data_IF_189087262185
#
_entry.id   IF_189087262185
#
_cell.length_a   1.000
_cell.length_b   1.000
_cell.length_c   1.000
_cell.angle_alpha   90.00
_cell.angle_beta   90.00
_cell.angle_gamma   90.00
#
_symmetry.space_group_name_H-M   'P 1'
#
loop_
_entity.id
_entity.type
_entity.pdbx_description
1 polymer ?
#
# COMPACT_ATOMS: atom_id res chain seq x y z
N UNK A 1 -21.53 -8.28 -55.38
CA UNK A 1 -22.02 -6.88 -54.57
C UNK A 1 -21.59 -6.06 -54.11
N UNK A 2 -20.25 -5.77 -54.20
CA UNK A 2 -19.72 -4.79 -52.91
C UNK A 2 -20.64 -3.89 -52.46
N UNK A 3 -21.16 -3.44 -50.98
CA UNK A 3 -21.37 -2.19 -49.99
C UNK A 3 -20.18 -1.79 -49.62
N UNK A 4 -19.43 -0.43 -50.46
CA UNK A 4 -19.36 0.92 -50.35
C UNK A 4 -20.12 1.06 -48.71
N UNK A 5 -19.62 2.59 -48.31
CA UNK A 5 -18.56 3.43 -47.97
C UNK A 5 -18.81 4.03 -46.21
N UNK A 6 -18.26 4.74 -46.31
CA UNK A 6 -18.20 6.10 -45.18
C UNK A 6 -17.16 5.14 -43.54
N UNK A 7 -16.11 5.77 -43.56
CA UNK A 7 -15.72 7.11 -43.15
C UNK A 7 -15.85 7.77 -41.89
N UNK A 8 -14.80 7.60 -41.45
CA UNK A 8 -14.04 8.93 -40.70
C UNK A 8 -12.86 8.10 -39.63
N UNK A 9 -12.20 9.08 -40.04
CA UNK A 9 -10.55 8.84 -38.85
C UNK A 9 -11.59 9.18 -37.42
N UNK A 10 -11.72 8.52 -36.30
CA UNK A 10 -11.84 9.48 -34.99
C UNK A 10 -10.65 9.38 -33.95
N UNK A 11 -9.91 9.77 -34.03
CA UNK A 11 -9.10 10.65 -32.65
C UNK A 11 -8.22 9.89 -31.45
N UNK A 12 -7.32 9.59 -31.43
CA UNK A 12 -7.19 9.44 -30.27
C UNK A 12 -7.34 10.05 -29.24
N UNK A 13 -7.68 9.43 -28.09
CA UNK A 13 -7.48 9.93 -26.72
C UNK A 13 -8.13 9.62 -26.14
N UNK A 14 -7.58 8.93 -24.58
CA UNK A 14 -8.16 8.41 -23.17
C UNK A 14 -8.89 7.25 -23.67
N UNK A 15 -8.82 6.65 -22.13
CA UNK A 15 -8.54 5.91 -21.48
C UNK A 15 -6.92 5.38 -21.03
N UNK A 16 -5.83 5.76 -20.76
CA UNK A 16 -5.10 4.64 -20.01
C UNK A 16 -5.67 5.14 -18.71
N UNK A 17 -6.38 4.82 -17.99
CA UNK A 17 -7.07 4.18 -16.96
C UNK A 17 -6.57 2.74 -16.28
N UNK A 18 -5.43 3.16 -15.65
CA UNK A 18 -4.86 1.90 -14.98
C UNK A 18 -5.83 1.04 -14.07
N UNK A 19 -5.90 -0.03 -14.11
CA UNK A 19 -6.98 -0.17 -12.92
C UNK A 19 -6.94 0.22 -11.51
N UNK A 20 -7.51 1.36 -11.53
CA UNK A 20 -7.60 1.83 -9.71
C UNK A 20 -8.52 0.78 -9.19
N UNK A 21 -8.31 -0.49 -9.26
CA UNK A 21 -9.32 -1.42 -8.63
C UNK A 21 -8.28 -2.54 -8.24
N UNK A 22 -7.03 -2.02 -7.13
CA UNK A 22 -6.63 -2.97 -6.34
C UNK A 22 -6.31 -1.64 -5.21
N UNK A 23 -7.30 -1.11 -4.55
CA UNK A 23 -7.03 -0.39 -3.44
C UNK A 23 -8.51 -0.08 -2.66
N UNK A 24 -9.49 -0.97 -3.12
CA UNK A 24 -10.74 -0.58 -2.26
C UNK A 24 -10.43 -2.17 -1.31
N UNK A 25 -9.78 -3.10 -0.81
CA UNK A 25 -9.40 -4.08 -0.46
C UNK A 25 -8.59 -3.80 0.33
N UNK A 26 -7.94 -2.93 0.28
CA UNK A 26 -6.51 -2.73 1.34
C UNK A 26 -7.79 -1.66 1.88
N UNK A 27 -8.51 -2.00 2.73
CA UNK A 27 -9.66 -1.65 4.33
C UNK A 27 -8.28 -0.60 4.76
N UNK A 28 -8.53 0.68 4.51
CA UNK A 28 -7.80 1.55 5.52
C UNK A 28 -7.39 1.16 6.72
N UNK A 29 -6.09 0.43 6.98
CA UNK A 29 -5.74 0.25 8.83
C UNK A 29 -6.17 1.54 9.66
N UNK A 30 -5.64 2.52 9.28
CA UNK A 30 -5.64 4.20 9.73
C UNK A 30 -7.63 4.55 9.95
N UNK A 31 -8.10 3.90 8.91
CA UNK A 31 -9.51 4.27 9.33
C UNK A 31 -10.65 2.82 10.30
N UNK A 32 -9.90 1.60 9.94
CA UNK A 32 -10.24 0.63 10.94
C UNK A 32 -9.60 0.56 12.44
N UNK A 33 -8.37 0.48 12.08
CA UNK A 33 -7.26 0.53 13.17
C UNK A 33 -6.95 1.41 14.02
N UNK A 34 -6.85 2.71 13.44
CA UNK A 34 -6.03 3.63 13.61
C UNK A 34 -4.49 3.45 13.24
N UNK A 35 -3.46 4.03 14.37
CA UNK A 35 -2.27 3.70 14.51
C UNK A 35 -1.56 2.43 14.57
N UNK A 36 -1.17 1.54 13.94
CA UNK A 36 -0.24 0.52 14.70
C UNK A 36 0.29 0.75 16.15
N UNK A 37 -0.20 -0.04 16.93
CA UNK A 37 0.87 0.22 18.24
C UNK A 37 1.97 -0.29 17.90
N UNK A 38 3.54 0.06 18.61
CA UNK A 38 4.51 -0.18 18.19
C UNK A 38 5.29 -1.65 18.65
N UNK A 39 4.22 -2.35 19.51
CA UNK A 39 4.81 -3.66 19.91
C UNK A 39 3.79 -4.56 18.88
N UNK A 40 2.87 -3.93 17.71
CA UNK A 40 2.09 -4.73 17.07
C UNK A 40 3.24 -4.90 15.69
N UNK A 41 3.87 -3.59 15.26
CA UNK A 41 4.78 -3.64 14.13
C UNK A 41 6.00 -4.15 14.63
N UNK A 42 6.61 -4.48 16.12
CA UNK A 42 7.91 -5.13 16.24
C UNK A 42 6.97 -6.43 16.04
N UNK A 43 6.37 -7.01 16.57
CA UNK A 43 5.63 -8.48 16.67
C UNK A 43 5.93 -8.98 14.97
N UNK A 44 5.20 -8.14 13.31
CA UNK A 44 5.33 -8.12 12.58
C UNK A 44 7.26 -8.34 11.74
N UNK A 45 7.85 -7.09 12.64
CA UNK A 45 9.30 -7.53 12.43
C UNK A 45 9.62 -8.97 13.04
N UNK A 46 9.77 -8.79 13.95
CA UNK A 46 10.03 -10.55 14.64
C UNK A 46 9.76 -11.72 13.86
N UNK A 47 8.31 -11.76 13.16
CA UNK A 47 7.66 -12.58 12.32
C UNK A 47 8.54 -12.23 11.17
N UNK A 48 8.46 -11.10 10.69
CA UNK A 48 9.15 -11.15 8.90
C UNK A 48 10.62 -11.69 9.15
N UNK A 49 10.99 -11.99 10.36
CA UNK A 49 13.07 -12.58 10.29
C UNK A 49 12.75 -14.08 10.12
N UNK A 50 11.83 -14.53 10.59
CA UNK A 50 11.34 -15.67 10.53
C UNK A 50 11.55 -16.51 8.83
N UNK A 51 12.66 -16.29 8.40
CA UNK A 51 13.25 -16.60 6.90
C UNK A 51 12.36 -17.52 5.97
N UNK A 52 12.16 -18.87 6.96
CA UNK A 52 11.51 -20.21 6.27
C UNK A 52 9.78 -20.36 6.41
N UNK A 53 9.34 -19.50 6.80
CA UNK A 53 7.95 -19.59 7.10
C UNK A 53 6.96 -18.61 6.17
N UNK A 54 5.93 -19.36 6.00
CA UNK A 54 4.63 -18.48 5.13
C UNK A 54 4.03 -17.54 6.17
N UNK A 55 4.35 -17.40 7.45
CA UNK A 55 4.28 -16.34 8.44
C UNK A 55 5.23 -15.04 7.84
N UNK A 56 6.54 -15.27 7.82
CA UNK A 56 7.49 -14.08 7.87
C UNK A 56 6.98 -13.72 6.24
N UNK A 57 6.57 -14.01 4.98
CA UNK A 57 5.47 -12.92 4.27
C UNK A 57 4.50 -12.61 4.28
N UNK A 58 4.03 -12.81 4.90
CA UNK A 58 2.20 -12.54 5.45
C UNK A 58 2.99 -11.30 6.02
N UNK A 59 3.79 -11.28 6.95
CA UNK A 59 4.05 -10.21 8.01
C UNK A 59 4.34 -9.60 7.24
N UNK A 60 5.61 -9.35 6.20
CA UNK A 60 6.26 -8.14 5.43
C UNK A 60 5.03 -7.88 4.73
N UNK A 61 4.02 -8.46 4.12
CA UNK A 61 2.76 -7.82 3.18
C UNK A 61 1.89 -7.41 4.37
N UNK A 62 1.90 -7.50 4.95
CA UNK A 62 1.05 -6.83 6.16
C UNK A 62 1.54 -5.34 6.46
N UNK A 63 2.98 -5.35 6.79
CA UNK A 63 3.79 -4.21 7.08
C UNK A 63 3.85 -2.73 6.02
N UNK A 64 3.83 -3.87 4.84
CA UNK A 64 3.50 -3.05 3.26
C UNK A 64 2.48 -2.25 3.42
N UNK A 65 1.03 -3.25 3.39
CA UNK A 65 0.03 -2.73 3.70
C UNK A 65 -0.63 -1.47 4.58
N UNK A 66 0.19 -1.77 5.79
CA UNK A 66 -0.12 -0.76 6.91
C UNK A 66 0.71 0.58 6.50
N UNK A 67 2.13 0.57 6.26
CA UNK A 67 2.36 1.60 5.45
C UNK A 67 1.71 2.48 4.23
N UNK A 68 1.20 1.80 2.94
CA UNK A 68 0.42 1.98 2.30
C UNK A 68 -0.54 2.90 2.70
N UNK A 69 -1.53 2.51 3.60
CA UNK A 69 -2.34 3.10 4.18
C UNK A 69 -2.04 4.39 5.17
N UNK A 70 -0.80 4.23 5.80
CA UNK A 70 -0.31 5.58 6.44
C UNK A 70 0.44 6.79 6.01
N UNK A 71 0.53 6.51 4.48
CA UNK A 71 0.94 7.15 3.34
C UNK A 71 2.30 7.18 3.47
N UNK A 72 2.80 6.01 3.98
CA UNK A 72 4.61 5.85 4.26
C UNK A 72 5.13 5.55 3.09
N UNK A 73 5.95 6.52 1.93
CA UNK A 73 6.53 5.96 1.06
C UNK A 73 7.96 4.39 1.84
N UNK A 74 7.83 3.66 0.78
CA UNK A 74 8.54 2.68 0.95
C UNK A 74 9.64 1.85 -0.41
N UNK A 75 10.88 1.55 -0.66
CA UNK A 75 11.05 1.26 -1.50
C UNK A 75 11.11 -0.14 -1.89
N UNK A 76 11.59 -1.03 -3.02
CA UNK A 76 12.05 -2.36 -3.14
C UNK A 76 13.21 -2.65 -2.34
N UNK A 77 14.05 -2.10 -2.02
CA UNK A 77 15.58 -2.21 -1.08
C UNK A 77 14.66 -1.70 0.69
N UNK A 78 14.09 -1.35 0.74
CA UNK A 78 13.40 -0.48 2.27
C UNK A 78 13.48 -2.05 3.18
N UNK A 79 14.31 -2.18 3.99
CA UNK A 79 14.48 -3.14 5.18
C UNK A 79 12.98 -2.70 6.04
N UNK A 80 13.01 -4.34 6.16
CA UNK A 80 11.29 -3.96 7.09
C UNK A 80 11.87 -3.53 8.57
N UNK A 81 12.82 -2.89 9.08
CA UNK A 81 13.09 -2.31 10.34
C UNK A 81 13.25 -0.81 10.08
N UNK A 82 13.93 -0.60 8.64
CA UNK A 82 13.21 0.90 8.08
C UNK A 82 12.07 1.29 7.79
N UNK A 83 11.62 0.50 7.50
CA UNK A 83 10.16 0.40 6.95
C UNK A 83 9.20 0.79 8.74
N UNK A 84 9.32 -0.01 9.73
CA UNK A 84 8.95 -0.36 10.90
C UNK A 84 9.33 1.27 11.17
N UNK A 85 10.89 1.88 11.13
CA UNK A 85 10.77 2.78 11.49
C UNK A 85 10.10 4.43 11.09
N UNK A 86 10.10 4.09 9.87
CA UNK A 86 8.85 5.09 8.79
C UNK A 86 7.35 5.33 9.29
N UNK A 87 6.69 4.23 9.67
CA UNK A 87 5.40 3.80 9.98
C UNK A 87 5.67 4.49 11.39
N UNK A 88 6.79 4.04 12.07
CA UNK A 88 6.47 4.62 13.85
C UNK A 88 6.38 6.29 13.84
N UNK A 89 7.31 6.97 12.95
CA UNK A 89 7.44 8.05 12.44
C UNK A 89 5.96 8.64 12.52
N UNK A 90 5.68 8.16 11.04
CA UNK A 90 3.60 9.02 11.22
C UNK A 90 2.97 8.34 11.91
N UNK A 91 3.05 7.18 12.86
CA UNK A 91 2.29 7.50 14.32
C UNK A 91 1.92 8.68 14.97
N UNK A 92 3.39 8.62 15.16
CA UNK A 92 4.46 10.17 16.57
C UNK A 92 3.90 11.27 15.65
N UNK A 93 3.65 11.41 14.44
CA UNK A 93 3.68 12.78 13.85
C UNK A 93 2.12 13.52 13.95
N UNK A 94 1.00 11.92 13.85
CA UNK A 94 -0.31 11.71 13.58
C UNK A 94 -1.30 12.56 14.95
N UNK A 95 0.01 12.64 15.75
CA UNK A 95 -0.66 12.70 17.33
C UNK A 95 -0.26 14.66 17.66
N UNK A 96 0.21 15.34 16.65
CA UNK A 96 0.50 16.85 17.13
C UNK A 96 -0.94 17.81 15.95
N UNK A 97 -1.84 17.92 15.97
CA UNK A 97 -2.69 18.65 15.89
C UNK A 97 -3.90 17.67 15.70
N UNK A 98 -4.53 18.41 17.20
CA UNK A 98 -5.22 19.57 17.55
C UNK A 98 -5.86 19.82 19.35
N UNK A 99 -5.32 20.85 19.59
CA UNK A 99 -5.66 21.96 20.97
C UNK A 99 -7.09 21.79 21.53
#
# INVERSE_FOLDING_TARGET
>A
MQQDEDNKQGIIDKINTPPEVENSELKDWRNEHGYPSNNFLQSLADQSLEDSSLTGKAATEKLKSIATDLDVSFGPNTSIEELIGRIRAVSRSGINTTT
#
